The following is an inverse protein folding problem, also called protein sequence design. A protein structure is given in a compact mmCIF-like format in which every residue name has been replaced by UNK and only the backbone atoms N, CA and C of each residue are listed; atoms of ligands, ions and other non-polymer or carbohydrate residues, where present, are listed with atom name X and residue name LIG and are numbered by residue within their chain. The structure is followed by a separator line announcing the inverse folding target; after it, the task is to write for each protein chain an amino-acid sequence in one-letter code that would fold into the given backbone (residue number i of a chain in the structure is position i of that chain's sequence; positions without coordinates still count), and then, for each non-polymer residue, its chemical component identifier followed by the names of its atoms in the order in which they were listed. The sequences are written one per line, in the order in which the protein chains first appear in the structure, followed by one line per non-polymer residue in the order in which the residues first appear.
data_IF_032048219741
#
_entry.id   IF_032048219741
#
_cell.length_a   1.000
_cell.length_b   1.000
_cell.length_c   1.000
_cell.angle_alpha   90.00
_cell.angle_beta   90.00
_cell.angle_gamma   90.00
#
_symmetry.space_group_name_H-M   'P 1'
#
loop_
_entity.id
_entity.type
_entity.pdbx_description
1 polymer ?
#
# COMPACT_ATOMS: atom_id res chain seq x y z
N UNK A 1 15.22 2.69 -15.18
CA UNK A 1 16.59 2.50 -14.08
C UNK A 1 16.17 2.03 -12.99
N UNK A 2 15.45 2.39 -12.07
CA UNK A 2 14.99 1.96 -10.96
C UNK A 2 15.42 0.20 -10.41
N UNK A 3 15.03 -0.51 -11.23
CA UNK A 3 15.04 -2.02 -11.25
C UNK A 3 16.96 -2.03 -11.54
N UNK A 4 17.05 -1.37 -12.56
CA UNK A 4 18.75 -1.95 -12.48
C UNK A 4 19.49 -1.28 -11.52
N UNK A 5 19.26 0.00 -11.03
CA UNK A 5 19.80 0.17 -9.75
C UNK A 5 20.06 -0.45 -8.90
N UNK A 6 18.29 -0.99 -8.25
CA UNK A 6 18.28 -1.84 -7.41
C UNK A 6 19.20 -3.05 -7.62
N UNK A 7 19.30 -4.06 -8.78
CA UNK A 7 19.99 -4.67 -9.53
C UNK A 7 21.39 -4.46 -9.20
N UNK A 8 22.08 -3.21 -9.52
CA UNK A 8 23.56 -3.01 -9.38
C UNK A 8 23.84 -2.49 -8.10
N UNK A 9 23.31 -2.37 -7.20
CA UNK A 9 23.88 -2.05 -5.64
C UNK A 9 23.28 -3.30 -4.64
N UNK A 10 22.38 -4.23 -5.14
CA UNK A 10 21.81 -5.48 -4.98
C UNK A 10 20.88 -5.01 -3.74
N UNK A 11 19.83 -4.20 -3.89
CA UNK A 11 18.84 -3.81 -3.33
C UNK A 11 17.50 -4.75 -3.25
N UNK A 12 16.89 -4.67 -2.27
CA UNK A 12 15.87 -5.42 -1.93
C UNK A 12 14.66 -4.64 -2.02
N UNK A 13 14.97 -3.38 -1.87
CA UNK A 13 13.61 -2.03 -1.64
C UNK A 13 14.09 -1.07 -2.53
N UNK A 14 13.48 0.03 -2.87
CA UNK A 14 14.04 0.80 -3.55
C UNK A 14 12.76 1.81 -3.44
N UNK A 15 13.39 2.97 -2.82
CA UNK A 15 12.44 4.60 -2.64
C UNK A 15 13.34 5.73 -3.18
N UNK A 16 12.17 6.81 -3.59
CA UNK A 16 12.68 7.93 -4.46
C UNK A 16 11.98 9.10 -3.77
N UNK A 17 12.78 9.76 -3.58
CA UNK A 17 12.58 11.11 -2.37
C UNK A 17 12.26 11.99 -3.75
N UNK A 18 10.92 11.98 -3.90
CA UNK A 18 10.79 13.22 -5.16
C UNK A 18 10.44 14.63 -5.00
N UNK A 19 9.81 14.71 -3.67
CA UNK A 19 8.83 16.12 -3.67
C UNK A 19 9.72 17.27 -3.09
N UNK A 20 11.37 16.54 -2.05
CA UNK A 20 12.49 17.93 -2.35
C UNK A 20 13.31 17.82 -3.34
N UNK A 21 13.21 18.34 -4.64
CA UNK A 21 14.00 18.33 -5.71
C UNK A 21 13.63 18.21 -6.66
N UNK A 22 13.30 16.78 -6.97
CA UNK A 22 13.20 15.75 -8.05
C UNK A 22 11.70 16.47 -9.08
N UNK A 23 10.77 16.89 -8.04
CA UNK A 23 9.40 17.67 -8.64
C UNK A 23 9.75 18.72 -9.83
N UNK A 24 11.04 19.59 -9.03
CA UNK A 24 11.06 20.80 -10.26
C UNK A 24 11.93 20.24 -11.37
N UNK A 25 12.46 19.23 -11.71
CA UNK A 25 13.22 18.63 -12.45
C UNK A 25 12.91 17.60 -13.89
N UNK A 26 11.96 16.56 -12.82
CA UNK A 26 11.69 15.77 -13.97
C UNK A 26 10.22 15.70 -13.12
N UNK A 27 9.39 14.34 -14.05
CA UNK A 27 8.21 13.84 -13.92
C UNK A 27 8.00 12.69 -12.81
N UNK A 28 7.06 13.03 -12.33
CA UNK A 28 6.37 11.78 -10.95
C UNK A 28 6.64 10.37 -11.48
N UNK A 29 6.98 9.53 -10.33
CA UNK A 29 7.68 7.78 -10.89
C UNK A 29 6.88 7.28 -10.31
N UNK A 30 5.38 7.53 -9.99
CA UNK A 30 4.28 6.73 -9.28
C UNK A 30 3.84 5.52 -10.13
N UNK A 31 3.73 5.92 -11.24
CA UNK A 31 3.65 4.98 -12.29
C UNK A 31 4.34 3.58 -11.81
N UNK A 32 5.64 4.35 -11.92
CA UNK A 32 6.65 2.80 -11.65
C UNK A 32 6.46 2.25 -10.42
N UNK A 33 5.92 2.96 -9.34
CA UNK A 33 5.95 2.52 -8.19
C UNK A 33 5.34 1.62 -8.18
N UNK A 34 3.49 1.75 -8.48
CA UNK A 34 2.57 0.88 -8.53
C UNK A 34 2.92 -0.32 -10.07
N UNK A 35 3.59 -0.34 -10.58
CA UNK A 35 4.14 -1.40 -11.76
C UNK A 35 5.61 -2.14 -10.57
N UNK A 36 6.36 -1.99 -9.78
CA UNK A 36 7.38 -2.58 -9.28
C UNK A 36 6.45 -3.70 -7.88
N UNK A 37 5.77 -2.49 -7.50
CA UNK A 37 4.98 -2.81 -6.38
C UNK A 37 3.84 -3.90 -6.82
N UNK A 38 3.78 -4.69 -8.29
CA UNK A 38 3.02 -5.77 -8.72
C UNK A 38 4.24 -6.96 -9.34
N UNK A 39 3.88 -8.05 -8.65
CA UNK A 39 4.93 -9.27 -9.37
C UNK A 39 4.56 -9.59 -11.26
N UNK A 40 3.54 -9.41 -11.23
CA UNK A 40 3.16 -9.28 -13.19
C UNK A 40 3.43 -8.04 -13.17
N UNK A 41 4.47 -7.94 -14.37
CA UNK A 41 5.01 -6.28 -14.63
C UNK A 41 5.84 -6.36 -15.93
N UNK A 42 5.92 -5.60 -16.85
CA UNK A 42 6.74 -5.42 -17.32
C UNK A 42 8.48 -6.41 -17.35
N UNK A 43 8.71 -6.74 -18.52
CA UNK A 43 10.13 -7.31 -17.92
C UNK A 43 11.15 -5.98 -18.33
N UNK A 44 12.22 -5.83 -17.21
CA UNK A 44 13.39 -5.17 -17.51
C UNK A 44 14.77 -6.22 -17.22
N UNK A 45 15.57 -5.71 -18.62
CA UNK A 45 16.39 -6.48 -18.86
C UNK A 45 18.42 -5.97 -18.17
N UNK A 46 18.89 -6.48 -17.40
CA UNK A 46 20.64 -5.65 -17.81
C UNK A 46 20.89 -5.98 -19.12
N UNK A 47 22.30 -5.21 -18.97
CA UNK A 47 22.97 -5.00 -20.06
C UNK A 47 23.51 -6.58 -20.72
N UNK A 48 23.19 -6.96 -20.37
CA UNK A 48 23.58 -8.82 -20.57
C UNK A 48 22.69 -9.69 -21.04
N UNK A 49 21.43 -9.24 -21.01
CA UNK A 49 20.40 -9.45 -21.34
C UNK A 49 19.24 -10.55 -20.22
N UNK A 50 20.35 -10.46 -18.73
CA UNK A 50 19.25 -11.18 -17.95
C UNK A 50 17.70 -10.25 -17.72
N UNK A 51 16.91 -11.29 -17.15
CA UNK A 51 16.02 -10.29 -16.93
C UNK A 51 16.31 -10.20 -15.35
N UNK A 52 16.09 -8.98 -14.60
CA UNK A 52 16.06 -8.24 -13.27
C UNK A 52 14.74 -8.33 -12.53
N UNK A 53 14.77 -9.28 -10.92
CA UNK A 53 13.03 -9.47 -11.09
C UNK A 53 12.35 -10.47 -11.26
N UNK A 54 12.60 -11.27 -12.23
CA UNK A 54 11.82 -11.72 -12.85
C UNK A 54 10.39 -12.58 -11.80
N UNK A 55 9.41 -12.23 -12.57
CA UNK A 55 8.25 -12.59 -11.84
C UNK A 55 8.10 -12.60 -9.89
N UNK A 56 9.03 -11.08 -9.67
CA UNK A 56 8.86 -11.04 -8.24
C UNK A 56 8.59 -9.39 -8.62
N UNK A 57 7.83 -8.74 -7.22
CA UNK A 57 7.46 -7.09 -7.20
C UNK A 57 9.13 -7.16 -6.57
N UNK A 58 9.46 -5.41 -7.33
CA UNK A 58 10.42 -5.07 -6.14
C UNK A 58 10.38 -3.83 -5.72
N UNK A 59 9.83 -4.17 -3.85
CA UNK A 59 9.16 -3.16 -3.22
C UNK A 59 9.56 -1.20 -3.61
N UNK A 60 8.51 -0.58 -3.58
CA UNK A 60 9.04 0.68 -4.09
C UNK A 60 8.08 1.56 -3.43
N UNK A 61 9.13 2.69 -2.71
CA UNK A 61 7.68 3.59 -2.75
C UNK A 61 8.82 5.27 -2.91
N UNK A 62 7.66 6.26 -3.33
CA UNK A 62 7.74 7.38 -4.10
C UNK A 62 8.08 8.52 -2.78
N UNK A 63 8.05 8.53 -1.20
CA UNK A 63 8.20 9.48 0.16
C UNK A 63 9.52 9.20 0.64
N UNK A 64 9.53 9.73 1.16
CA UNK A 64 10.92 10.08 2.17
C UNK A 64 10.59 8.94 3.68
N UNK A 65 9.77 7.93 3.46
CA UNK A 65 9.21 7.14 4.35
C UNK A 65 10.00 5.64 4.83
N UNK A 66 11.15 5.94 4.81
CA UNK A 66 12.11 4.46 4.53
C UNK A 66 11.30 3.72 5.89
N UNK A 67 10.31 3.77 6.94
CA UNK A 67 9.70 2.85 8.06
C UNK A 67 8.88 2.67 7.16
N UNK A 68 8.10 3.11 5.79
CA UNK A 68 7.25 2.61 4.69
C UNK A 68 7.78 1.52 3.77
N UNK A 69 9.03 1.77 3.49
CA UNK A 69 10.04 0.81 3.18
C UNK A 69 10.34 -0.39 3.28
N UNK A 70 10.74 -0.06 4.68
CA UNK A 70 10.63 -1.54 5.38
C UNK A 70 9.81 -2.44 5.58
N UNK A 71 8.52 -1.88 5.95
CA UNK A 71 7.18 -1.95 6.36
C UNK A 71 7.25 -3.00 5.08
N UNK A 72 7.27 -2.12 3.72
CA UNK A 72 6.62 -3.12 2.54
C UNK A 72 7.94 -4.39 2.39
N UNK A 73 9.09 -4.33 2.27
CA UNK A 73 9.93 -5.33 1.89
C UNK A 73 9.93 -6.41 3.06
N UNK A 74 9.26 -6.66 4.39
CA UNK A 74 8.76 -7.36 5.31
C UNK A 74 7.51 -8.03 5.15
N UNK A 75 6.88 -6.91 4.54
CA UNK A 75 5.35 -7.82 4.13
C UNK A 75 5.78 -8.47 3.09
N UNK A 76 6.23 -8.16 1.88
CA UNK A 76 6.54 -9.20 0.61
C UNK A 76 7.51 -10.03 1.16
N UNK A 77 8.49 -10.12 1.99
CA UNK A 77 9.20 -11.44 2.03
C UNK A 77 8.14 -12.33 2.91
N UNK A 78 7.51 -11.80 3.97
CA UNK A 78 6.49 -12.85 4.88
C UNK A 78 5.43 -13.53 3.95
N UNK A 79 4.79 -12.52 2.88
CA UNK A 79 3.43 -12.97 2.35
C UNK A 79 4.00 -13.88 1.23
N UNK A 80 5.07 -13.51 0.60
CA UNK A 80 5.45 -15.03 -0.54
C UNK A 80 6.31 -15.84 0.37
N UNK A 81 6.50 -15.69 1.52
CA UNK A 81 6.94 -17.54 2.00
C UNK A 81 5.43 -18.15 2.82
N UNK A 82 4.44 -17.42 3.26
CA UNK A 82 3.21 -17.95 3.19
C UNK A 82 2.15 -18.50 1.94
N UNK A 83 2.89 -18.36 0.53
CA UNK A 83 1.72 -18.25 -0.24
C UNK A 83 0.75 -17.78 -0.31
N UNK A 84 0.72 -16.40 0.06
CA UNK A 84 -0.43 -15.45 -0.23
C UNK A 84 -0.09 -14.02 -1.22
N UNK A 85 -0.19 -13.43 -1.73
CA UNK A 85 -0.84 -12.27 -2.38
C UNK A 85 0.34 -11.46 -1.71
N UNK A 86 1.59 -11.19 -2.51
CA UNK A 86 2.41 -10.50 -1.60
C UNK A 86 2.42 -8.58 -2.21
N UNK A 87 1.92 -8.56 -3.11
CA UNK A 87 1.76 -7.18 -3.42
C UNK A 87 1.49 -6.14 -2.78
N UNK A 88 1.56 -5.60 -1.76
CA UNK A 88 1.70 -4.31 -1.02
C UNK A 88 1.85 -2.67 -1.32
N UNK A 89 1.14 -2.05 -0.60
CA UNK A 89 1.45 -0.33 -1.09
C UNK A 89 0.98 0.08 0.22
N UNK A 90 1.95 1.54 0.41
CA UNK A 90 1.21 2.17 1.34
C UNK A 90 0.11 2.95 1.26
N UNK A 91 -0.76 3.35 2.08
CA UNK A 91 -1.79 4.54 1.68
C UNK A 91 -1.95 5.62 2.52
N UNK A 92 -2.32 6.67 2.12
CA UNK A 92 -2.80 7.59 3.08
C UNK A 92 -4.39 6.92 3.72
N UNK A 93 -4.44 7.61 4.91
CA UNK A 93 -5.64 7.50 5.73
C UNK A 93 -6.17 8.93 5.08
N UNK A 94 -7.21 9.13 4.77
CA UNK A 94 -7.42 10.70 4.22
C UNK A 94 -8.62 11.38 4.65
N UNK A 95 -9.87 10.11 4.86
CA UNK A 95 -11.00 10.58 5.60
C UNK A 95 -11.76 9.14 5.30
N UNK A 96 -13.42 9.29 6.43
CA UNK A 96 -13.92 8.23 6.06
C UNK A 96 -15.47 8.36 6.81
N UNK A 97 -16.33 7.55 6.65
CA UNK A 97 -17.87 8.12 6.76
C UNK A 97 -18.67 6.76 6.92
N UNK A 98 -19.08 6.96 7.89
CA UNK A 98 -20.19 5.77 8.11
C UNK A 98 -21.42 5.55 7.01
N UNK A 99 -21.07 4.15 6.13
CA UNK A 99 -22.06 3.98 5.01
C UNK A 99 -23.09 2.86 5.57
N UNK A 100 -24.43 2.82 4.99
CA UNK A 100 -24.88 1.47 5.56
C UNK A 100 -25.94 1.62 4.14
N UNK A 101 -25.27 0.69 3.82
CA UNK A 101 -26.07 0.46 2.56
C UNK A 101 -25.37 -0.99 1.81
N UNK A 102 -26.20 -1.76 0.57
CA UNK A 102 -25.33 -2.61 -0.32
C UNK A 102 -24.58 -3.56 0.96
N UNK A 103 -25.13 -4.38 1.68
CA UNK A 103 -24.60 -5.27 2.50
C UNK A 103 -23.40 -4.67 3.59
N UNK A 104 -23.21 -3.28 3.19
CA UNK A 104 -22.06 -2.98 4.63
C UNK A 104 -23.15 -1.81 5.52
N UNK A 105 -22.59 -1.93 6.26
CA UNK A 105 -22.75 -0.92 7.79
C UNK A 105 -21.37 -0.79 8.82
N UNK A 106 -20.51 0.34 8.16
CA UNK A 106 -19.51 0.20 8.77
C UNK A 106 -19.09 1.71 9.14
N UNK A 107 -18.29 1.88 9.52
CA UNK A 107 -16.94 3.50 9.22
C UNK A 107 -16.04 2.97 7.95
N UNK A 108 -16.30 3.38 6.97
CA UNK A 108 -15.70 2.98 5.74
C UNK A 108 -14.57 4.03 5.62
N UNK A 109 -13.41 3.81 5.57
CA UNK A 109 -12.21 4.93 5.28
C UNK A 109 -11.92 4.64 3.84
N UNK A 110 -11.61 6.55 3.19
CA UNK A 110 -10.72 6.12 1.75
C UNK A 110 -9.25 6.33 2.44
N UNK A 111 -8.84 5.24 1.87
CA UNK A 111 -7.49 5.09 1.71
C UNK A 111 -7.32 5.18 0.24
N UNK A 112 -6.27 6.04 0.18
CA UNK A 112 -5.83 6.61 -0.72
C UNK A 112 -3.86 6.97 -0.91
N UNK A 113 -3.59 6.38 -2.20
CA UNK A 113 -1.98 6.67 -2.03
C UNK A 113 -1.76 7.76 -3.54
N UNK A 114 -0.98 8.87 -3.43
CA UNK A 114 -0.04 9.82 -4.01
C UNK A 114 0.26 8.65 -5.49
N UNK A 115 -0.98 8.58 -6.10
CA UNK A 115 -0.56 8.26 -7.51
C UNK A 115 -0.61 7.18 -8.31
N UNK A 116 -0.10 5.60 -7.28
CA UNK A 116 -0.35 4.55 -7.84
C UNK A 116 -0.37 3.19 -7.02
N UNK A 117 -1.50 2.51 -7.52
CA UNK A 117 -1.44 1.55 -6.06
C UNK A 117 -0.83 -0.24 -7.74
N UNK A 118 -0.39 -1.16 -6.70
CA UNK A 118 -0.11 -2.02 -7.76
C UNK A 118 -1.81 -3.06 -8.36
N UNK A 119 -1.82 -3.21 -9.73
CA UNK A 119 -2.65 -3.34 -10.42
C UNK A 119 -3.17 -4.81 -9.68
N UNK A 120 -2.56 -5.82 -8.88
CA UNK A 120 -3.21 -7.21 -8.32
C UNK A 120 -4.15 -6.14 -7.09
N UNK A 121 -4.14 -5.12 -6.86
CA UNK A 121 -5.11 -4.99 -5.64
C UNK A 121 -5.89 -4.01 -6.79
N UNK A 122 -6.04 -4.52 -7.69
CA UNK A 122 -8.10 -3.90 -8.51
C UNK A 122 -8.73 -5.70 -9.16
N UNK A 123 -9.90 -4.92 -9.13
CA UNK A 123 -10.53 -6.31 -9.60
C UNK A 123 -10.24 -7.50 -10.51
N UNK A 124 -10.23 -6.48 -11.76
CA UNK A 124 -9.58 -7.60 -12.86
C UNK A 124 -7.85 -7.11 -13.30
N UNK A 125 -7.06 -7.34 -12.31
CA UNK A 125 -6.03 -6.68 -12.39
C UNK A 125 -5.64 -5.00 -13.46
N UNK A 126 -4.76 -5.22 -14.53
CA UNK A 126 -4.60 -4.27 -15.63
C UNK A 126 -5.80 -3.46 -16.05
N UNK A 127 -6.84 -4.43 -16.15
CA UNK A 127 -7.97 -4.10 -17.18
C UNK A 127 -8.91 -3.39 -16.66
N UNK A 128 -8.62 -3.16 -14.94
CA UNK A 128 -9.58 -2.15 -14.00
C UNK A 128 -8.79 -1.04 -13.80
N UNK A 129 -7.34 -0.82 -14.42
CA UNK A 129 -6.53 -0.17 -14.37
C UNK A 129 -6.38 1.09 -15.39
N UNK A 130 -6.29 2.29 -15.16
CA UNK A 130 -6.17 3.56 -16.16
C UNK A 130 -5.24 4.70 -15.06
N UNK A 131 -4.38 5.51 -16.13
CA UNK A 131 -3.55 6.26 -16.15
C UNK A 131 -3.83 7.84 -16.29
N UNK A 132 -3.81 8.78 -15.52
CA UNK A 132 -4.05 10.12 -15.59
C UNK A 132 -2.58 10.86 -15.63
N UNK A 133 -2.49 12.01 -16.28
CA UNK A 133 -1.48 12.89 -14.99
C UNK A 133 -1.33 13.14 -14.19
N UNK A 134 -0.53 13.15 -13.37
CA UNK A 134 -0.29 13.84 -11.95
C UNK A 134 -0.77 15.23 -12.01
N UNK A 135 -1.55 15.74 -10.75
CA UNK A 135 -2.25 16.78 -10.58
C UNK A 135 -0.87 17.92 -10.72
N UNK A 136 -1.26 19.02 -11.48
CA UNK A 136 0.08 19.67 -11.36
C UNK A 136 0.42 20.71 -10.51
N UNK A 137 -0.47 20.75 -9.71
CA UNK A 137 -0.06 21.54 -7.90
C UNK A 137 0.92 20.84 -7.38
N UNK A 138 0.69 19.56 -7.40
CA UNK A 138 1.56 18.78 -6.56
C UNK A 138 3.45 18.22 -7.24
N UNK A 139 2.86 17.96 -8.80
CA UNK A 139 3.57 17.29 -9.68
C UNK A 139 3.69 18.29 -10.87
N UNK A 140 4.37 19.64 -10.66
CA UNK A 140 4.30 20.36 -12.07
C UNK A 140 5.03 19.92 -13.38
N UNK A 141 5.86 18.99 -13.41
CA UNK A 141 6.30 18.56 -14.17
C UNK A 141 5.62 17.05 -14.93
N UNK A 142 4.55 16.78 -14.25
CA UNK A 142 4.07 15.67 -14.48
C UNK A 142 4.07 14.21 -13.88
N UNK A 143 3.89 13.10 -15.35
CA UNK A 143 4.21 12.18 -14.57
C UNK A 143 2.61 11.28 -14.54
N UNK A 144 2.72 10.09 -14.81
CA UNK A 144 1.28 8.98 -15.19
C UNK A 144 1.15 8.33 -14.04
N UNK A 145 0.00 8.23 -13.65
CA UNK A 145 -0.50 7.83 -12.15
C UNK A 145 -0.87 6.30 -12.91
N UNK A 146 -1.21 5.29 -11.93
CA UNK A 146 -1.38 4.05 -11.85
C UNK A 146 -2.67 3.86 -11.19
N UNK A 147 -3.85 3.84 -11.51
CA UNK A 147 -5.15 3.67 -10.71
C UNK A 147 -6.05 3.15 -11.00
N UNK A 148 -6.94 2.95 -10.27
CA UNK A 148 -8.45 2.30 -10.00
C UNK A 148 -8.96 1.93 -8.76
N UNK A 149 -9.86 1.26 -8.92
CA UNK A 149 -10.95 1.20 -7.52
C UNK A 149 -10.17 -0.33 -7.20
N UNK A 150 -9.59 -0.47 -5.75
CA UNK A 150 -8.99 -1.10 -5.15
C UNK A 150 -10.91 -2.59 -4.93
N UNK A 151 -10.06 -3.80 -4.95
CA UNK A 151 -11.08 -4.93 -5.29
C UNK A 151 -11.30 -5.36 -3.73
N UNK A 152 -12.56 -5.76 -3.81
CA UNK A 152 -13.11 -6.40 -2.02
C UNK A 152 -12.21 -7.44 -1.64
N UNK A 153 -12.27 -7.41 -0.37
CA UNK A 153 -11.47 -8.92 0.37
C UNK A 153 -10.79 -7.98 2.03
N UNK A 154 -10.62 -9.27 2.12
CA UNK A 154 -9.43 -9.12 3.60
C UNK A 154 -8.03 -8.85 3.84
N UNK A 155 -8.30 -7.88 4.90
CA UNK A 155 -6.15 -7.41 4.26
C UNK A 155 -5.82 -7.23 5.79
N UNK A 156 -4.26 -7.26 5.93
CA UNK A 156 -4.09 -7.33 7.03
C UNK A 156 -3.33 -5.45 6.71
N UNK A 157 -3.31 -4.56 7.70
CA UNK A 157 -2.68 -3.55 7.38
C UNK A 157 -1.61 -3.20 8.51
N UNK A 158 -0.43 -2.36 8.72
CA UNK A 158 0.69 -2.13 9.53
C UNK A 158 1.13 -0.86 9.17
N UNK A 159 1.91 -0.35 10.24
CA UNK A 159 2.57 0.43 10.32
C UNK A 159 3.66 0.75 10.89
N UNK A 160 5.18 0.59 10.61
CA UNK A 160 6.77 0.90 11.31
C UNK A 160 6.92 2.50 11.33
N UNK A 161 7.23 2.92 12.50
CA UNK A 161 7.42 4.16 13.12
C UNK A 161 8.71 4.22 14.01
N UNK A 162 9.05 5.08 13.89
CA UNK A 162 10.11 5.59 14.95
C UNK A 162 9.36 6.58 16.41
N UNK A 163 9.90 5.73 17.30
CA UNK A 163 9.38 6.59 18.51
C UNK A 163 10.49 6.55 19.73
N UNK A 164 10.59 7.84 20.00
CA UNK A 164 12.10 7.74 21.24
C UNK A 164 13.07 6.91 20.96
N UNK A 165 13.59 7.03 19.76
CA UNK A 165 14.84 6.43 18.46
C UNK A 165 14.60 4.73 18.85
N UNK A 166 13.49 3.87 19.26
CA UNK A 166 12.60 2.76 19.00
C UNK A 166 11.75 2.55 17.72
N UNK A 167 12.33 1.49 16.89
CA UNK A 167 10.80 1.39 16.08
C UNK A 167 9.57 0.38 16.78
N UNK A 168 8.92 1.18 16.16
CA UNK A 168 7.65 0.17 16.53
C UNK A 168 6.35 -0.05 15.28
N UNK A 169 5.74 -0.88 15.54
CA UNK A 169 4.43 -1.47 14.59
C UNK A 169 3.24 -1.59 15.20
N UNK A 170 2.12 -0.29 14.32
CA UNK A 170 1.22 -1.04 14.96
C UNK A 170 0.39 -2.33 13.84
N UNK A 171 -0.34 -3.05 14.09
CA UNK A 171 -0.74 -3.83 13.45
C UNK A 171 -2.18 -4.09 13.37
N UNK A 172 -3.13 -4.24 12.53
CA UNK A 172 -4.28 -4.57 12.28
C UNK A 172 -4.56 -5.44 11.60
N UNK A 173 -6.51 -6.54 11.46
CA UNK A 173 -7.22 -6.50 10.13
C UNK A 173 -8.09 -5.70 9.30
N UNK A 174 -8.05 -6.11 8.50
CA UNK A 174 -9.40 -5.30 8.11
C UNK A 174 -9.85 -5.51 7.04
N UNK A 175 -10.88 -4.85 6.12
CA UNK A 175 -11.63 -5.72 4.78
C UNK A 175 -11.85 -4.39 3.77
N UNK A 176 -11.40 -4.36 2.32
CA UNK A 176 -11.55 -3.45 1.95
C UNK A 176 -13.46 -4.06 1.34
N UNK A 177 -14.39 -3.03 1.22
CA UNK A 177 -15.85 -3.27 0.76
C UNK A 177 -16.05 -2.80 -0.63
N UNK A 178 -16.95 -3.29 -1.22
CA UNK A 178 -17.20 -2.37 -2.61
C UNK A 178 -18.54 -1.76 -2.09
N UNK A 179 -18.45 -0.59 -3.11
CA UNK A 179 -19.83 0.42 -2.68
C UNK A 179 -20.29 0.66 -3.89
N UNK A 180 -21.28 1.02 -4.05
CA UNK A 180 -22.46 1.32 -5.47
C UNK A 180 -21.18 2.27 -6.23
N UNK A 181 -21.52 2.18 -7.43
CA UNK A 181 -20.66 2.76 -8.45
C UNK A 181 -20.77 4.45 -8.11
N UNK A 182 -22.07 4.90 -7.92
CA UNK A 182 -22.00 6.65 -7.04
C UNK A 182 -21.60 6.98 -6.08
N UNK A 183 -21.33 5.90 -4.82
CA UNK A 183 -20.98 6.52 -3.55
C UNK A 183 -19.45 6.11 -3.81
N UNK A 184 -18.76 5.31 -5.01
CA UNK A 184 -17.59 5.17 -5.38
C UNK A 184 -17.14 6.65 -5.48
N UNK A 185 -17.94 6.84 -6.48
CA UNK A 185 -17.66 8.04 -7.54
C UNK A 185 -17.74 9.46 -6.72
N UNK A 186 -18.39 9.32 -5.80
CA UNK A 186 -18.64 10.56 -4.89
C UNK A 186 -17.63 10.79 -3.89
N UNK A 187 -16.84 9.48 -3.66
CA UNK A 187 -15.68 9.43 -2.25
C UNK A 187 -14.46 9.88 -3.10
N UNK A 188 -14.10 9.28 -4.39
CA UNK A 188 -13.31 9.98 -5.49
C UNK A 188 -13.21 10.96 -5.81
N UNK A 189 -14.31 11.70 -6.06
CA UNK A 189 -14.42 12.81 -6.75
C UNK A 189 -14.10 13.99 -5.01
N UNK A 190 -14.19 13.40 -4.08
CA UNK A 190 -14.13 14.15 -2.96
C UNK A 190 -12.68 14.29 -2.53
N UNK A 191 -11.92 13.74 -3.18
CA UNK A 191 -10.31 13.38 -2.87
C UNK A 191 -9.73 13.56 -3.51
N UNK A 192 -8.86 12.81 -4.90
CA UNK A 192 -8.34 13.43 -6.43
C UNK A 192 -8.21 11.88 -7.08
N UNK A 193 -9.51 12.53 -7.79
CA UNK A 193 -9.43 11.25 -8.76
C UNK A 193 -8.48 10.86 -9.58
N UNK A 194 -7.57 10.87 -9.90
CA UNK A 194 -6.35 10.96 -10.36
C UNK A 194 -5.73 10.11 -10.11
N UNK A 195 -5.94 9.42 -8.68
CA UNK A 195 -5.01 8.56 -7.30
C UNK A 195 -6.05 7.36 -7.83
N UNK A 196 -5.41 6.02 -7.07
CA UNK A 196 -5.98 4.89 -6.81
C UNK A 196 -7.09 5.11 -5.90
N UNK A 197 -8.29 4.23 -5.36
CA UNK A 197 -9.02 4.83 -4.20
C UNK A 197 -9.35 3.02 -3.53
N UNK A 198 -9.44 3.03 -2.35
CA UNK A 198 -9.65 1.86 -1.64
C UNK A 198 -10.35 1.94 -0.41
N UNK A 199 -11.71 1.26 -0.48
CA UNK A 199 -12.73 1.70 0.48
C UNK A 199 -12.42 0.48 1.59
N UNK A 200 -11.57 1.07 2.54
CA UNK A 200 -11.22 0.12 3.94
C UNK A 200 -12.05 -0.09 5.15
N UNK A 201 -12.16 -0.76 5.25
CA UNK A 201 -13.22 -1.23 6.98
C UNK A 201 -11.77 -1.60 8.26
N UNK A 202 -11.79 -0.91 8.82
CA UNK A 202 -10.67 -1.31 10.07
C UNK A 202 -11.55 -1.80 11.28
N UNK A 203 -11.32 -3.21 11.50
CA UNK A 203 -11.73 -4.21 12.49
C UNK A 203 -11.21 -3.57 13.94
N UNK A 204 -12.30 -3.83 14.65
CA UNK A 204 -12.14 -2.87 15.98
C UNK A 204 -11.04 -1.99 16.34
N UNK A 205 -11.41 -0.91 15.26
CA UNK A 205 -10.67 0.36 15.84
C UNK A 205 -11.69 1.24 15.38
N UNK A 206 -11.95 2.07 16.04
CA UNK A 206 -13.05 3.32 15.45
C UNK A 206 -12.45 4.61 15.17
N UNK A 207 -12.99 5.16 14.45
CA UNK A 207 -12.32 6.54 13.81
C UNK A 207 -11.21 7.42 15.01
N UNK A 208 -11.90 7.54 15.85
CA UNK A 208 -11.16 8.14 17.37
C UNK A 208 -10.12 7.44 17.72
N UNK A 209 -10.19 6.44 17.97
CA UNK A 209 -9.03 5.54 18.36
C UNK A 209 -8.12 5.79 17.10
N UNK A 210 -8.19 5.31 16.05
CA UNK A 210 -7.42 5.74 15.10
C UNK A 210 -6.70 7.10 14.41
N UNK A 211 -7.60 8.15 14.86
CA UNK A 211 -6.72 9.52 15.21
C UNK A 211 -5.98 9.87 16.64
N UNK A 212 -6.33 9.60 17.13
CA UNK A 212 -5.70 9.68 18.67
C UNK A 212 -4.41 8.61 18.85
N UNK A 213 -4.44 8.16 18.27
CA UNK A 213 -2.88 7.10 18.39
C UNK A 213 -2.50 6.45 17.00
N UNK A 214 -3.09 7.26 15.99
CA UNK A 214 -1.77 6.89 14.36
C UNK A 214 -1.08 7.71 14.41
N UNK A 215 0.31 7.24 14.96
CA UNK A 215 1.81 7.94 15.00
C UNK A 215 2.16 8.56 13.62
N UNK A 216 1.37 7.85 12.07
CA UNK A 216 2.02 8.26 11.32
C UNK A 216 0.62 8.26 9.61
N UNK A 217 1.08 9.54 8.66
CA UNK A 217 -0.04 9.29 7.83
C UNK A 217 -0.08 7.99 6.95
N UNK A 218 0.85 7.63 6.90
CA UNK A 218 0.89 5.89 6.16
C UNK A 218 0.65 4.65 6.51
N UNK A 219 0.00 3.53 6.51
CA UNK A 219 -0.08 2.34 6.62
C UNK A 219 -0.15 1.53 5.11
N UNK A 220 0.75 0.73 5.62
CA UNK A 220 1.01 -0.21 4.56
C UNK A 220 -0.32 -1.70 4.72
N UNK A 221 -1.18 -1.99 3.23
CA UNK A 221 -2.27 -2.79 2.82
C UNK A 221 -1.44 -4.17 2.21
N UNK A 222 -2.00 -4.39 2.61
CA UNK A 222 -1.77 -6.35 1.79
C UNK A 222 -2.92 -7.04 1.93
N UNK A 223 -3.53 -7.45 1.18
CA UNK A 223 -4.38 -8.61 0.63
C UNK A 223 -4.09 -10.38 1.07
N UNK A 224 -5.49 -10.81 2.16
CA UNK A 224 -4.83 -12.46 2.16
C UNK A 224 -6.39 -13.13 1.30
N UNK A 225 -6.46 -14.21 1.43
CA UNK A 225 -6.89 -15.18 0.75
C UNK A 225 -7.90 -15.02 1.53
N UNK A 226 -8.71 -15.12 2.76
CA UNK A 226 -9.61 -15.20 3.55
C UNK A 226 -9.61 -14.05 4.83
N UNK A 227 -10.19 -13.95 5.65
CA UNK A 227 -10.09 -13.26 7.21
C UNK A 227 -9.76 -14.37 8.21
N UNK A 228 -9.71 -15.42 7.99
CA UNK A 228 -9.01 -16.69 8.85
C UNK A 228 -7.13 -16.28 8.61
N UNK A 229 -6.86 -16.54 7.48
CA UNK A 229 -5.55 -15.89 7.26
C UNK A 229 -5.30 -14.81 7.43
N UNK A 230 -5.67 -13.72 7.07
CA UNK A 230 -5.63 -12.29 7.61
C UNK A 230 -5.39 -12.25 9.01
N UNK A 231 -6.25 -12.53 10.22
CA UNK A 231 -5.69 -13.03 11.34
C UNK A 231 -4.41 -13.68 11.89
N UNK A 232 -4.10 -14.78 11.16
CA UNK A 232 -2.67 -15.67 11.35
C UNK A 232 -1.46 -14.73 10.35
N UNK A 233 -1.78 -13.99 9.60
CA UNK A 233 -0.84 -13.73 9.00
C UNK A 233 -0.55 -12.24 9.68
N UNK A 234 -1.26 -11.51 9.91
CA UNK A 234 -0.79 -10.39 11.06
C UNK A 234 -0.58 -11.10 12.02
N UNK A 235 -0.64 -12.06 12.97
CA UNK A 235 0.05 -12.92 14.26
C UNK A 235 1.89 -13.04 13.69
N UNK A 236 2.23 -13.88 12.47
CA UNK A 236 3.41 -13.92 12.28
C UNK A 236 4.09 -12.92 12.07
N UNK A 237 3.60 -11.73 10.92
CA UNK A 237 3.94 -11.03 10.81
C UNK A 237 4.49 -9.84 12.11
N UNK A 238 3.54 -9.77 13.09
CA UNK A 238 3.89 -9.18 14.65
C UNK A 238 5.33 -9.93 15.00
N UNK A 239 5.11 -11.11 15.06
CA UNK A 239 6.41 -12.37 15.88
C UNK A 239 7.65 -11.96 15.22
N UNK A 240 7.30 -12.09 13.90
CA UNK A 240 8.63 -11.71 12.91
C UNK A 240 9.18 -9.99 13.26
N UNK A 241 8.55 -9.39 12.86
CA UNK A 241 8.59 -7.86 13.53
C UNK A 241 9.57 -7.92 14.99
N UNK A 242 9.07 -8.79 15.48
CA UNK A 242 9.23 -8.57 17.61
C UNK A 242 10.52 -9.06 17.34
N UNK A 243 11.41 -9.96 16.46
CA UNK A 243 12.40 -10.68 16.44
C UNK A 243 13.52 -10.36 15.74
N UNK A 244 12.78 -8.54 15.11
CA UNK A 244 13.70 -8.20 14.82
C UNK A 244 14.13 -6.74 15.44
N UNK A 245 13.41 -7.10 17.34
CA UNK A 245 13.31 -5.87 17.99
C UNK A 245 12.33 -4.57 17.69
N UNK A 246 11.77 -4.94 16.72
CA UNK A 246 10.44 -3.88 16.97
C UNK A 246 9.11 -3.85 17.83
N UNK A 247 8.54 -3.35 18.21
CA UNK A 247 8.05 -2.62 19.44
C UNK A 247 7.06 -3.06 18.48
N UNK A 248 5.62 -4.03 18.89
CA UNK A 248 4.33 -4.40 18.26
C UNK A 248 3.56 -4.16 18.84
N UNK A 249 2.64 -3.39 18.34
CA UNK A 249 1.10 -2.75 19.10
C UNK A 249 0.09 -3.76 18.05
N UNK A 250 -0.61 -4.16 18.73
CA UNK A 250 -2.12 -5.04 18.07
C UNK A 250 -3.01 -3.96 18.26
N UNK A 251 -3.87 -3.42 16.93
CA UNK A 251 -4.77 -3.00 16.18
C UNK A 251 -5.91 -3.22 16.28
N UNK A 252 -7.22 -3.10 17.07
CA UNK A 252 -8.31 -3.77 17.29
C UNK A 252 -8.66 -5.32 17.24
N UNK A 253 -9.52 -5.92 16.56
CA UNK A 253 -10.26 -7.18 16.65
C UNK A 253 -8.89 -8.17 15.96
N UNK A 254 -7.99 -8.12 16.64
CA UNK A 254 -6.88 -9.78 15.97
C UNK A 254 -7.70 -10.89 16.81
N UNK A 255 -7.73 -11.80 16.26
CA UNK A 255 -7.90 -13.37 16.85
C UNK A 255 -6.89 -14.02 17.26
N UNK A 256 -6.35 -14.53 18.32
CA UNK A 256 -5.87 -15.48 18.77
C UNK A 256 -5.66 -16.90 18.92
N UNK A 257 -6.86 -17.24 18.10
CA UNK A 257 -7.38 -18.94 18.82
C UNK A 257 -7.39 -19.33 17.01
#
# INVERSE_FOLDING_TARGET
AAVRMADAYGCATIGIQYQQGLKDICAASDLVEGLLNNTHRPPVYASDGRELFAGKALPHFNEVDECAGLDALITYELWSQLGQPPENTLHDLRWGQHYSGAGVDDFVWVFLISGAAPPAHFADGYKSASSDRQPAMFFPKGGGTLKGVSKPGPIVWSRIYLEGNVLHADLGVGEVVDLPAEETARRWNGTTPEWPIMHGVIKGVSRDQMMAKHKANHIHVVYTTDETTAHKACRIKAAALAQLGIVVNFCGDVRFK
#
